data_IF_562744792147
#
_entry.id   IF_562744792147
#
_cell.length_a   1.000
_cell.length_b   1.000
_cell.length_c   1.000
_cell.angle_alpha   90.00
_cell.angle_beta   90.00
_cell.angle_gamma   90.00
#
_symmetry.space_group_name_H-M   'P 1'
#
loop_
_entity.id
_entity.type
_entity.pdbx_description
1 polymer ?
#
# COMPACT_ATOMS: atom_id res chain seq x y z
N UNK A 1 -23.48 -19.10 -19.99
CA UNK A 1 -22.19 -18.93 -19.56
C UNK A 1 -21.99 -18.75 -18.12
N UNK A 2 -22.57 -19.31 -16.99
CA UNK A 2 -22.63 -18.79 -15.56
C UNK A 2 -21.33 -18.86 -15.38
N UNK A 3 -20.78 -17.26 -15.60
CA UNK A 3 -19.91 -16.20 -15.05
C UNK A 3 -20.22 -16.24 -13.80
N UNK A 4 -19.43 -17.02 -12.48
CA UNK A 4 -19.34 -17.10 -11.34
C UNK A 4 -19.32 -16.03 -10.54
N UNK A 5 -20.55 -15.47 -9.66
CA UNK A 5 -20.80 -14.84 -8.71
C UNK A 5 -19.44 -14.51 -7.49
N UNK A 6 -18.28 -15.19 -8.14
CA UNK A 6 -17.34 -14.93 -7.41
C UNK A 6 -15.67 -14.05 -7.92
N UNK A 7 -15.96 -14.09 -9.39
CA UNK A 7 -15.15 -12.87 -9.75
C UNK A 7 -15.39 -11.32 -8.72
N UNK A 8 -16.82 -11.41 -8.51
CA UNK A 8 -17.21 -9.68 -8.30
C UNK A 8 -16.87 -10.13 -6.29
N UNK A 9 -16.92 -10.85 -6.27
CA UNK A 9 -16.35 -11.19 -4.17
C UNK A 9 -15.06 -10.64 -4.38
N UNK A 10 -14.34 -10.16 -5.65
CA UNK A 10 -12.86 -10.42 -5.56
C UNK A 10 -12.27 -8.20 -5.77
N UNK A 11 -12.77 -7.76 -6.60
CA UNK A 11 -12.31 -6.51 -6.57
C UNK A 11 -13.17 -5.71 -5.39
N UNK A 12 -13.77 -6.56 -4.09
CA UNK A 12 -14.24 -6.00 -3.15
C UNK A 12 -12.82 -6.03 -1.59
N UNK A 13 -11.64 -6.81 -2.23
CA UNK A 13 -10.95 -7.61 -1.67
C UNK A 13 -9.89 -6.48 -1.16
N UNK A 14 -9.92 -5.38 -2.04
CA UNK A 14 -8.82 -4.20 -1.69
C UNK A 14 -8.82 -3.20 -1.06
N UNK A 15 -10.21 -3.28 -0.13
CA UNK A 15 -10.33 -2.54 0.87
C UNK A 15 -10.40 -2.72 2.40
N UNK A 16 -9.91 -3.72 3.13
CA UNK A 16 -10.02 -4.36 4.53
C UNK A 16 -9.35 -3.74 5.40
N UNK A 17 -9.50 -2.39 5.91
CA UNK A 17 -9.19 -1.50 6.72
C UNK A 17 -9.94 -0.95 7.69
N UNK A 18 -11.10 -1.83 8.18
CA UNK A 18 -11.86 -1.38 8.85
C UNK A 18 -11.80 -2.37 10.36
N UNK A 19 -11.54 -1.50 11.48
CA UNK A 19 -11.59 -2.39 13.21
C UNK A 19 -11.72 -0.99 14.11
N UNK A 20 -12.39 -1.01 14.73
CA UNK A 20 -12.84 0.05 15.92
C UNK A 20 -11.75 0.41 17.03
N UNK A 21 -11.30 1.56 17.07
CA UNK A 21 -10.66 1.85 18.39
C UNK A 21 -11.08 1.85 19.70
N UNK A 22 -10.29 1.62 20.96
CA UNK A 22 -10.52 2.56 21.52
C UNK A 22 -9.06 2.11 22.31
N UNK A 23 -7.93 2.97 23.51
CA UNK A 23 -7.70 2.86 25.06
C UNK A 23 -6.46 2.44 24.92
N UNK A 24 -5.71 3.90 25.79
CA UNK A 24 -4.74 4.23 26.28
C UNK A 24 -3.57 3.72 26.92
N UNK A 25 -2.09 4.11 26.78
CA UNK A 25 -1.68 4.20 28.53
C UNK A 25 -0.05 3.54 27.89
N UNK A 26 0.72 4.45 28.09
CA UNK A 26 2.04 4.79 29.40
C UNK A 26 3.31 4.59 28.93
N UNK A 27 3.97 5.62 29.14
CA UNK A 27 5.17 5.61 29.17
C UNK A 27 6.21 4.95 29.90
N UNK A 28 7.66 4.65 29.79
CA UNK A 28 8.49 4.79 30.58
C UNK A 28 10.04 5.36 30.11
N UNK A 29 10.81 5.69 31.13
CA UNK A 29 11.71 7.23 30.60
C UNK A 29 12.66 5.74 31.17
N UNK A 30 14.43 6.86 30.21
CA UNK A 30 15.50 7.00 31.21
C UNK A 30 17.15 6.29 31.00
N UNK A 31 17.98 6.67 31.32
CA UNK A 31 19.13 5.98 31.53
C UNK A 31 20.57 7.44 30.51
N UNK A 32 20.82 8.20 31.48
CA UNK A 32 22.15 9.35 31.26
C UNK A 32 23.40 8.74 31.10
N UNK A 33 24.58 8.29 30.52
CA UNK A 33 25.69 7.99 30.38
C UNK A 33 26.81 8.49 29.44
N UNK A 34 27.75 9.86 30.02
CA UNK A 34 28.51 10.69 29.24
C UNK A 34 29.51 9.57 28.87
N UNK A 35 30.09 10.59 27.64
CA UNK A 35 31.73 9.83 27.12
C UNK A 35 31.99 10.91 26.05
N UNK A 36 32.92 11.58 25.50
CA UNK A 36 32.93 12.59 24.46
C UNK A 36 33.75 11.65 23.35
N UNK A 37 33.98 10.86 23.66
CA UNK A 37 33.88 9.90 22.17
C UNK A 37 33.07 9.45 21.46
N UNK A 38 32.02 9.49 22.00
CA UNK A 38 30.29 8.57 21.68
C UNK A 38 30.00 9.43 20.81
N UNK A 39 29.99 10.65 21.31
CA UNK A 39 29.27 12.40 20.32
C UNK A 39 29.76 12.61 18.61
N UNK A 40 31.47 12.04 18.82
CA UNK A 40 31.63 12.36 17.67
C UNK A 40 31.48 10.84 16.72
N UNK A 41 31.24 9.56 17.10
CA UNK A 41 30.67 8.07 16.10
C UNK A 41 29.18 8.57 16.37
N UNK A 42 28.49 8.60 17.26
CA UNK A 42 26.88 9.54 17.54
C UNK A 42 26.54 9.90 15.79
N UNK A 43 27.07 11.40 15.71
CA UNK A 43 27.51 12.11 14.82
C UNK A 43 27.87 11.30 13.34
N UNK A 44 28.65 10.67 13.40
CA UNK A 44 28.95 9.93 12.01
C UNK A 44 28.35 8.95 11.74
N UNK A 45 27.24 8.38 12.77
CA UNK A 45 26.61 7.36 12.09
C UNK A 45 25.27 7.78 11.77
N UNK A 46 24.44 9.19 12.61
CA UNK A 46 23.62 9.76 11.88
C UNK A 46 23.77 10.93 10.87
N UNK A 47 24.71 10.48 10.41
CA UNK A 47 25.06 10.99 8.98
C UNK A 47 25.33 10.16 8.19
N UNK A 48 25.48 8.86 8.32
CA UNK A 48 25.71 7.43 7.26
C UNK A 48 23.98 7.39 7.11
N UNK A 49 22.90 7.17 8.33
CA UNK A 49 21.80 7.14 8.13
C UNK A 49 21.33 8.02 7.27
N UNK A 50 21.55 9.51 7.45
CA UNK A 50 21.13 10.19 6.66
C UNK A 50 20.97 10.65 5.16
N UNK A 51 22.09 9.96 4.73
CA UNK A 51 23.09 9.42 4.20
C UNK A 51 22.53 8.88 2.86
N UNK A 52 21.77 7.20 3.99
CA UNK A 52 21.27 6.21 3.58
C UNK A 52 19.85 6.59 3.18
N UNK A 53 18.78 7.42 4.06
CA UNK A 53 17.85 7.46 3.80
C UNK A 53 17.26 8.66 2.46
N UNK A 54 18.68 9.63 2.15
CA UNK A 54 18.98 10.33 0.94
C UNK A 54 18.51 9.12 -0.43
N UNK A 55 19.38 8.31 -0.05
CA UNK A 55 19.73 7.38 -1.40
C UNK A 55 18.25 6.58 -1.76
N UNK A 56 17.82 6.38 -0.46
CA UNK A 56 16.20 5.45 -0.77
C UNK A 56 15.39 6.22 -0.87
N UNK A 57 15.40 7.76 -1.39
CA UNK A 57 14.60 8.64 -2.13
C UNK A 57 14.79 8.88 -3.33
N UNK A 58 16.00 8.75 -3.37
CA UNK A 58 16.77 9.17 -5.06
C UNK A 58 16.21 8.17 -5.88
N UNK A 59 15.64 7.03 -5.44
CA UNK A 59 15.26 5.63 -6.38
C UNK A 59 13.74 5.82 -6.56
N UNK A 60 13.18 7.05 -6.34
CA UNK A 60 11.77 7.98 -7.08
C UNK A 60 11.79 8.10 -8.21
N UNK A 61 10.71 7.43 -8.99
CA UNK A 61 10.60 7.10 -10.10
C UNK A 61 10.17 8.72 -10.15
N UNK A 62 10.81 9.58 -11.92
CA UNK A 62 9.96 10.57 -12.12
C UNK A 62 8.80 10.60 -13.18
N UNK A 63 8.58 9.76 -13.20
CA UNK A 63 7.38 9.28 -13.89
C UNK A 63 5.99 9.69 -13.24
N UNK A 64 5.52 10.25 -13.98
CA UNK A 64 4.00 10.86 -13.31
C UNK A 64 3.20 10.13 -13.74
N UNK A 65 2.85 9.59 -14.90
CA UNK A 65 1.36 8.16 -15.52
C UNK A 65 2.35 7.40 -15.45
N UNK A 66 1.80 6.14 -15.09
CA UNK A 66 2.48 4.07 -15.29
C UNK A 66 1.24 3.98 -15.71
N UNK A 67 1.72 3.17 -16.61
CA UNK A 67 0.28 2.48 -17.44
C UNK A 67 0.64 0.91 -17.73
N UNK A 68 -0.47 -0.12 -17.75
CA UNK A 68 0.39 -1.54 -17.83
C UNK A 68 -1.15 -2.41 -17.96
N UNK A 69 -0.61 -3.21 -18.84
CA UNK A 69 -1.68 -4.69 -18.52
C UNK A 69 -1.54 -5.26 -17.59
N UNK A 70 -2.08 -5.86 -16.46
CA UNK A 70 -1.56 -6.53 -15.80
C UNK A 70 -2.09 -7.79 -15.47
N UNK A 71 -1.45 -8.80 -14.78
CA UNK A 71 -1.91 -9.78 -14.52
C UNK A 71 -2.48 -9.72 -12.95
N UNK A 72 -3.44 -9.64 -12.11
CA UNK A 72 -4.09 -9.57 -10.56
C UNK A 72 -4.76 -11.04 -10.15
N UNK A 73 -3.53 -10.85 -9.23
CA UNK A 73 -3.85 -12.22 -8.50
C UNK A 73 -4.55 -12.26 -7.15
N UNK A 74 -5.52 -12.91 -6.73
CA UNK A 74 -6.24 -12.68 -5.39
C UNK A 74 -5.68 -14.48 -4.83
N UNK A 75 -5.12 -14.15 -3.41
CA UNK A 75 -5.32 -15.44 -2.28
C UNK A 75 -6.15 -15.39 -0.96
N UNK A 76 -6.76 -16.50 -0.99
CA UNK A 76 -7.49 -16.50 0.57
C UNK A 76 -7.45 -18.34 0.86
N UNK A 77 -6.98 -18.29 1.84
CA UNK A 77 -6.61 -19.92 2.39
C UNK A 77 -6.41 -20.42 0.69
N UNK A 78 -6.59 -21.25 0.60
CA UNK A 78 -6.40 -22.47 -0.46
C UNK A 78 -6.88 -22.43 -1.61
N UNK A 79 -7.70 -20.86 -2.29
CA UNK A 79 -8.23 -20.27 -3.17
C UNK A 79 -7.56 -19.23 -3.49
N UNK A 80 -7.01 -19.43 -5.16
CA UNK A 80 -6.07 -18.66 -5.55
C UNK A 80 -7.14 -18.09 -7.11
N UNK A 81 -7.06 -17.01 -7.41
CA UNK A 81 -7.80 -16.79 -8.52
C UNK A 81 -6.74 -15.56 -9.47
N UNK A 82 -6.54 -15.32 -11.21
CA UNK A 82 -6.07 -14.74 -11.36
C UNK A 82 -6.54 -14.46 -12.54
N UNK A 83 -6.69 -12.66 -12.86
CA UNK A 83 -7.41 -12.15 -13.82
C UNK A 83 -6.40 -11.19 -14.42
N UNK A 84 -6.89 -11.11 -16.12
CA UNK A 84 -6.14 -9.85 -16.63
C UNK A 84 -6.61 -8.74 -16.36
N UNK A 85 -5.88 -7.46 -16.57
CA UNK A 85 -6.57 -6.49 -16.35
C UNK A 85 -5.48 -5.61 -16.95
N UNK A 86 -5.67 -4.08 -16.26
CA UNK A 86 -4.73 -2.91 -16.82
C UNK A 86 -4.54 -2.15 -15.48
N UNK A 87 -3.95 -1.35 -15.39
CA UNK A 87 -3.41 -0.58 -13.86
C UNK A 87 -2.82 0.74 -15.04
N UNK A 88 -3.59 1.77 -14.30
CA UNK A 88 -3.69 3.58 -14.97
C UNK A 88 -2.88 4.08 -13.35
N UNK A 89 -2.10 4.60 -13.79
CA UNK A 89 -1.58 5.57 -12.39
C UNK A 89 -1.03 7.03 -12.76
N UNK A 90 -1.72 7.93 -11.82
CA UNK A 90 -1.28 9.25 -12.15
C UNK A 90 -0.75 9.66 -10.71
N UNK A 91 0.78 10.28 -11.14
CA UNK A 91 0.97 10.92 -9.75
C UNK A 91 0.00 11.71 -8.91
N UNK A 92 -0.58 11.94 -7.42
CA UNK A 92 -0.93 13.23 -7.17
C UNK A 92 -2.67 13.00 -7.73
N UNK A 93 -2.87 12.07 -7.90
CA UNK A 93 -4.45 12.02 -8.68
C UNK A 93 -5.30 11.14 -8.91
N UNK A 94 -4.17 10.02 -9.33
CA UNK A 94 -5.44 8.57 -9.32
C UNK A 94 -4.51 7.35 -9.62
N UNK A 95 -5.22 5.95 -8.96
CA UNK A 95 -4.90 4.96 -9.36
C UNK A 95 -5.92 3.97 -9.36
N UNK A 96 -5.75 3.49 -10.99
CA UNK A 96 -7.00 2.81 -10.76
C UNK A 96 -6.38 1.27 -11.78
N UNK A 97 -7.12 0.29 -11.17
CA UNK A 97 -7.01 -1.42 -11.78
C UNK A 97 -8.59 -1.63 -12.16
N UNK A 98 -8.66 -1.56 -13.77
CA UNK A 98 -9.43 -2.34 -14.20
C UNK A 98 -9.38 -3.53 -14.34
N UNK A 99 -10.49 -4.80 -14.11
CA UNK A 99 -10.39 -6.06 -14.03
C UNK A 99 -10.99 -6.73 -15.23
N UNK A 100 -10.39 -7.05 -15.98
CA UNK A 100 -11.00 -7.96 -17.59
C UNK A 100 -10.77 -9.77 -17.44
N UNK A 101 -11.78 -9.86 -17.13
CA UNK A 101 -11.86 -11.91 -17.18
C UNK A 101 -11.37 -11.93 -19.21
N UNK A 102 -10.46 -12.72 -19.17
CA UNK A 102 -10.33 -13.41 -20.68
C UNK A 102 -10.44 -11.77 -21.74
N UNK A 103 -9.84 -11.12 -21.22
CA UNK A 103 -9.73 -9.63 -21.49
C UNK A 103 -10.47 -8.96 -22.71
N UNK A 104 -11.57 -9.28 -22.30
CA UNK A 104 -12.77 -8.80 -23.08
C UNK A 104 -13.68 -8.30 -22.73
N UNK A 105 -14.15 -7.97 -21.51
CA UNK A 105 -15.44 -7.42 -20.75
C UNK A 105 -14.90 -6.95 -19.32
N UNK A 106 -14.63 -5.65 -19.31
CA UNK A 106 -14.25 -4.77 -17.90
C UNK A 106 -15.53 -5.72 -16.51
N UNK A 107 -14.94 -6.52 -16.28
CA UNK A 107 -15.83 -6.64 -15.19
C UNK A 107 -16.01 -6.41 -13.50
N UNK A 108 -14.58 -5.24 -13.61
CA UNK A 108 -14.70 -4.53 -11.82
C UNK A 108 -13.37 -3.43 -12.44
N UNK A 109 -13.94 -2.53 -11.28
CA UNK A 109 -12.67 -1.33 -11.40
C UNK A 109 -12.43 -0.89 -9.82
N UNK A 110 -11.37 -0.86 -9.19
CA UNK A 110 -11.15 0.00 -8.81
C UNK A 110 -9.92 1.18 -8.84
N UNK A 111 -10.95 2.30 -8.47
CA UNK A 111 -10.21 3.63 -8.43
C UNK A 111 -10.05 4.16 -7.40
N UNK A 112 -9.16 4.68 -7.20
CA UNK A 112 -8.13 5.72 -5.80
C UNK A 112 -8.10 6.65 -5.99
N UNK A 113 -8.53 7.97 -4.97
CA UNK A 113 -8.00 9.48 -5.64
C UNK A 113 -8.05 9.99 -4.54
N UNK A 114 -7.66 11.04 -4.30
CA UNK A 114 -7.77 12.00 -3.19
C UNK A 114 -9.02 12.24 -2.50
N UNK A 115 -9.74 12.29 -3.18
CA UNK A 115 -11.65 12.53 -2.32
C UNK A 115 -12.03 11.08 -1.89
N UNK A 116 -11.62 9.86 -2.74
CA UNK A 116 -12.79 8.82 -2.45
C UNK A 116 -12.33 7.63 -3.49
N UNK A 117 -12.73 6.78 -2.75
CA UNK A 117 -12.25 5.25 -3.08
C UNK A 117 -13.21 4.55 -3.83
N UNK A 118 -13.01 4.28 -4.69
CA UNK A 118 -14.53 3.75 -5.48
C UNK A 118 -14.16 2.27 -6.16
N UNK A 119 -14.51 1.51 -5.90
CA UNK A 119 -15.03 0.05 -6.59
C UNK A 119 -16.35 0.05 -7.15
N UNK A 120 -15.93 -0.64 -8.19
CA UNK A 120 -17.32 -1.32 -8.69
C UNK A 120 -17.30 -2.26 -9.24
N UNK A 121 -18.12 -3.42 -9.30
CA UNK A 121 -18.92 -4.06 -9.80
C UNK A 121 -20.00 -4.06 -11.25
N UNK A 122 -18.96 -4.40 -12.32
CA UNK A 122 -19.51 -3.95 -13.27
C UNK A 122 -20.63 -5.19 -13.95
N UNK A 123 -20.84 -6.23 -13.37
CA UNK A 123 -21.89 -7.35 -13.45
C UNK A 123 -22.76 -7.42 -12.74
N UNK A 124 -22.47 -6.66 -11.82
CA UNK A 124 -24.32 -6.95 -10.58
C UNK A 124 -24.56 -4.83 -10.81
N UNK A 125 -23.76 -4.46 -11.69
CA UNK A 125 -24.16 -3.18 -12.02
C UNK A 125 -24.36 -2.49 -10.11
N UNK A 126 -23.85 -2.76 -9.84
CA UNK A 126 -22.67 -2.25 -8.11
C UNK A 126 -21.74 -1.53 -8.24
N UNK A 127 -21.78 -0.53 -7.40
CA UNK A 127 -21.14 0.17 -6.89
C UNK A 127 -20.65 0.72 -5.07
N UNK A 128 -19.44 0.68 -4.89
CA UNK A 128 -19.02 1.42 -3.37
C UNK A 128 -18.19 2.69 -3.99
N UNK A 129 -18.62 4.01 -2.95
CA UNK A 129 -17.70 4.96 -3.22
C UNK A 129 -17.82 5.85 -1.71
N UNK A 130 -16.46 5.57 -0.87
CA UNK A 130 -16.28 6.05 -0.31
C UNK A 130 -15.60 7.38 0.23
N UNK A 131 -15.39 8.05 0.91
CA UNK A 131 -14.20 8.73 1.70
C UNK A 131 -13.21 8.37 2.66
N UNK A 132 -12.25 8.37 2.60
CA UNK A 132 -11.22 7.61 3.29
C UNK A 132 -11.27 8.31 4.93
N UNK A 133 -12.01 9.33 4.97
CA UNK A 133 -12.57 9.96 6.36
C UNK A 133 -13.23 8.85 7.04
N UNK A 134 -14.17 8.32 6.27
CA UNK A 134 -15.24 7.47 6.84
C UNK A 134 -14.98 6.24 7.31
N UNK A 135 -14.11 5.60 7.32
CA UNK A 135 -12.78 5.08 7.79
C UNK A 135 -11.81 5.32 8.71
N UNK A 136 -12.63 5.22 10.16
CA UNK A 136 -11.97 5.67 11.58
C UNK A 136 -10.60 5.41 11.33
N UNK A 137 -10.10 3.89 11.38
CA UNK A 137 -9.01 3.64 11.43
C UNK A 137 -7.82 4.45 9.92
N UNK A 138 -8.13 4.84 8.64
CA UNK A 138 -7.64 5.34 8.04
C UNK A 138 -7.30 6.74 8.61
N UNK A 139 -8.51 7.20 8.50
CA UNK A 139 -8.66 8.54 9.34
C UNK A 139 -7.59 9.06 10.59
N UNK A 140 -7.61 8.38 11.63
CA UNK A 140 -7.52 8.41 12.74
C UNK A 140 -5.58 8.20 12.55
N UNK A 141 -5.31 7.45 12.15
CA UNK A 141 -3.74 7.19 11.43
C UNK A 141 -3.01 7.68 10.44
N UNK A 142 -3.99 8.72 9.39
CA UNK A 142 -3.14 9.30 8.35
C UNK A 142 -3.09 8.56 7.58
N UNK A 143 -3.39 7.15 7.10
CA UNK A 143 -3.82 6.70 5.52
C UNK A 143 -4.51 6.80 5.05
N UNK A 144 -4.47 7.88 4.01
CA UNK A 144 -4.69 8.33 2.93
C UNK A 144 -3.86 7.82 1.54
N UNK A 145 -4.54 8.59 0.19
CA UNK A 145 -4.82 8.39 -0.66
C UNK A 145 -2.95 8.31 -1.16
N UNK A 146 -1.84 9.32 -0.73
CA UNK A 146 -0.86 9.60 -0.71
C UNK A 146 -0.14 8.31 0.12
N UNK A 147 -0.27 7.79 1.67
CA UNK A 147 0.22 6.68 1.43
C UNK A 147 -0.13 5.24 1.09
N UNK A 148 -1.61 5.35 0.30
CA UNK A 148 -1.40 3.87 -0.70
C UNK A 148 -0.18 4.50 -2.04
N UNK A 149 -0.54 5.56 -2.71
CA UNK A 149 0.35 6.15 -3.50
C UNK A 149 1.83 5.68 -3.44
N UNK A 150 2.46 5.75 -2.37
CA UNK A 150 3.47 5.51 -2.26
C UNK A 150 3.87 4.10 -1.68
N UNK A 151 3.06 3.21 -1.56
CA UNK A 151 2.65 1.56 -2.03
C UNK A 151 3.37 1.31 -3.16
N UNK A 152 2.20 1.93 -3.82
CA UNK A 152 2.32 2.13 -5.65
C UNK A 152 3.44 2.14 -6.36
N UNK A 153 3.90 3.37 -6.00
CA UNK A 153 5.05 3.65 -6.68
C UNK A 153 6.57 3.54 -5.77
N UNK A 154 6.99 2.57 -4.73
CA UNK A 154 7.80 2.09 -4.19
C UNK A 154 8.42 3.14 -3.30
N UNK A 155 7.76 3.98 -2.32
CA UNK A 155 8.28 5.05 -1.85
C UNK A 155 8.14 4.86 -0.49
N UNK A 156 9.49 5.62 0.01
CA UNK A 156 8.59 6.15 1.84
C UNK A 156 7.84 6.75 1.86
N UNK A 157 7.06 7.09 2.97
CA UNK A 157 6.07 7.90 3.36
C UNK A 157 5.67 7.82 4.74
N UNK A 158 4.83 9.22 5.55
CA UNK A 158 4.96 9.60 6.30
C UNK A 158 3.37 9.44 6.71
N UNK A 159 2.22 8.68 7.35
CA UNK A 159 1.16 8.91 7.55
C UNK A 159 0.58 10.37 7.57
N UNK A 160 -0.23 11.26 6.91
CA UNK A 160 -0.88 11.82 6.79
C UNK A 160 -0.23 13.46 6.54
N UNK A 161 0.89 12.73 5.53
CA UNK A 161 1.43 13.64 5.00
C UNK A 161 1.72 13.26 3.22
N UNK A 162 1.82 14.16 2.65
CA UNK A 162 1.73 14.55 0.64
C UNK A 162 3.17 13.98 0.37
N UNK A 163 4.38 14.26 1.05
CA UNK A 163 5.21 13.89 0.08
C UNK A 163 6.47 13.57 1.73
N UNK A 164 7.06 13.10 1.84
CA UNK A 164 8.52 13.25 2.58
C UNK A 164 9.42 13.95 2.43
N UNK A 165 9.64 15.37 2.72
CA UNK A 165 10.95 15.91 2.72
C UNK A 165 12.07 15.94 3.14
N UNK A 166 12.68 16.32 2.66
CA UNK A 166 14.74 15.96 3.58
C UNK A 166 14.36 16.23 4.88
N UNK A 167 13.66 17.72 5.30
CA UNK A 167 13.72 18.06 6.69
C UNK A 167 12.92 17.18 7.89
N UNK A 168 11.87 16.21 7.14
CA UNK A 168 11.44 15.08 7.33
C UNK A 168 12.23 13.79 7.87
N UNK A 169 13.30 14.21 7.59
CA UNK A 169 14.01 12.32 7.18
C UNK A 169 14.42 11.93 8.66
N UNK A 170 14.70 12.94 10.05
CA UNK A 170 15.16 12.34 10.80
C UNK A 170 13.90 11.95 12.02
N UNK A 171 12.98 12.09 11.67
CA UNK A 171 11.76 10.50 12.26
C UNK A 171 11.89 9.33 12.03
N UNK A 172 12.77 9.09 10.66
CA UNK A 172 13.11 7.45 10.74
C UNK A 172 13.83 7.31 11.26
N UNK A 173 14.15 6.14 11.89
CA UNK A 173 15.23 5.30 12.55
C UNK A 173 15.79 4.13 11.76
N UNK A 174 16.87 4.33 11.30
CA UNK A 174 17.54 3.02 10.61
C UNK A 174 18.80 2.60 11.46
N UNK A 175 18.21 1.29 11.10
CA UNK A 175 19.32 0.11 11.21
C UNK A 175 20.14 -0.55 10.00
N UNK A 176 21.33 -0.17 10.18
CA UNK A 176 22.01 -0.48 9.21
C UNK A 176 23.44 -1.79 9.80
N UNK A 177 22.95 -3.12 10.04
CA UNK A 177 23.76 -4.08 10.39
C UNK A 177 24.69 -4.15 9.25
N UNK A 178 26.37 -4.41 9.72
CA UNK A 178 27.05 -4.57 9.07
C UNK A 178 27.15 -5.46 8.13
N UNK A 179 26.76 -6.67 8.47
CA UNK A 179 26.80 -8.11 7.62
C UNK A 179 25.10 -8.09 6.93
N UNK A 180 24.72 -7.68 6.60
CA UNK A 180 23.27 -7.53 6.17
C UNK A 180 23.21 -7.22 4.97
N UNK A 181 22.68 -7.42 3.60
CA UNK A 181 22.56 -7.49 2.34
C UNK A 181 21.30 -5.74 2.63
N UNK A 182 20.90 -5.97 3.61
CA UNK A 182 19.41 -5.12 3.49
C UNK A 182 19.30 -3.82 4.77
N UNK A 183 19.57 -2.68 5.16
CA UNK A 183 19.04 -1.80 5.98
C UNK A 183 17.36 -1.95 6.10
N UNK A 184 17.42 -1.51 7.69
CA UNK A 184 15.94 -1.71 8.33
C UNK A 184 15.64 0.28 8.04
N UNK A 185 14.70 0.49 7.51
CA UNK A 185 14.64 1.40 8.07
C UNK A 185 12.67 1.70 8.89
N UNK A 186 12.82 1.96 10.07
CA UNK A 186 11.19 2.56 10.58
C UNK A 186 10.70 3.73 10.86
N UNK A 187 9.33 3.99 11.03
CA UNK A 187 8.67 4.53 11.56
C UNK A 187 7.30 4.33 12.45
N UNK A 188 7.16 5.17 13.55
CA UNK A 188 6.28 4.70 14.64
C UNK A 188 5.23 5.89 14.47
N UNK A 189 4.15 6.11 14.08
CA UNK A 189 3.04 7.26 14.42
C UNK A 189 2.21 6.77 15.37
N UNK A 190 1.85 7.01 16.28
CA UNK A 190 0.77 6.30 17.31
C UNK A 190 0.63 5.18 17.62
N UNK A 191 -0.68 4.35 16.70
CA UNK A 191 -0.83 2.59 16.55
C UNK A 191 -0.02 2.38 15.84
N UNK A 192 0.62 3.39 14.57
CA UNK A 192 1.09 2.64 13.48
C UNK A 192 2.54 2.20 13.41
N UNK A 193 2.67 1.13 12.99
CA UNK A 193 4.11 1.16 12.94
C UNK A 193 4.34 0.88 11.03
N UNK A 194 5.95 1.02 10.92
CA UNK A 194 6.26 1.20 9.26
C UNK A 194 7.43 0.17 9.37
N UNK A 195 7.44 -0.55 8.77
CA UNK A 195 8.80 -1.26 8.19
C UNK A 195 9.54 -1.15 6.93
N UNK A 196 10.43 -0.69 6.23
CA UNK A 196 10.63 -1.05 4.90
C UNK A 196 12.26 -1.28 5.53
N UNK A 197 12.28 -3.03 4.56
CA UNK A 197 13.44 -3.07 3.96
C UNK A 197 14.19 -2.70 2.51
N UNK A 198 15.07 -2.37 3.00
CA UNK A 198 15.52 -1.65 1.36
C UNK A 198 17.56 -1.96 1.29
N UNK A 199 17.86 -2.75 0.42
CA UNK A 199 18.84 -2.84 -0.14
C UNK A 199 20.47 -1.85 -0.11
N UNK A 200 21.12 -2.26 0.85
CA UNK A 200 22.04 -1.41 1.14
C UNK A 200 22.72 -1.12 0.01
N UNK A 201 23.43 -1.55 -0.62
CA UNK A 201 23.88 -0.95 -2.02
C UNK A 201 23.28 0.17 -2.58
N UNK A 202 21.92 -0.20 -3.38
CA UNK A 202 21.32 0.78 -4.06
C UNK A 202 20.71 1.50 -3.39
N UNK A 203 19.98 1.19 -2.20
CA UNK A 203 18.65 1.97 -1.42
C UNK A 203 17.06 1.35 -2.12
N UNK A 204 17.03 0.53 -3.17
CA UNK A 204 15.92 0.03 -3.38
C UNK A 204 15.07 -0.67 -2.37
N UNK A 205 13.52 -0.15 -2.25
CA UNK A 205 12.74 -0.66 -1.08
C UNK A 205 12.42 -2.57 -1.52
N UNK A 206 12.30 -3.54 -1.10
CA UNK A 206 12.29 -4.86 -1.41
C UNK A 206 10.94 -5.21 -0.65
N UNK A 207 10.38 -4.52 0.41
CA UNK A 207 9.40 -4.53 1.09
C UNK A 207 8.93 -3.69 2.47
N UNK A 208 8.02 -3.31 2.23
CA UNK A 208 7.16 -2.66 3.52
C UNK A 208 6.14 -3.39 4.05
N UNK A 209 6.32 -3.02 5.40
CA UNK A 209 5.19 -4.04 7.07
C UNK A 209 4.60 -2.33 7.57
N UNK A 210 3.74 -2.38 7.45
CA UNK A 210 2.72 -1.93 7.99
C UNK A 210 2.14 -2.22 8.81
N UNK A 211 2.07 -1.78 10.20
CA UNK A 211 1.53 -2.88 11.45
C UNK A 211 0.93 -1.71 11.94
N UNK A 212 -0.62 -1.91 12.84
CA UNK A 212 -1.81 -1.68 13.42
C UNK A 212 -1.80 -2.53 14.51
N UNK A 213 -1.59 -1.46 15.96
CA UNK A 213 -2.05 -2.71 17.07
C UNK A 213 -3.33 -2.12 17.69
N UNK A 214 -4.14 -3.09 17.62
CA UNK A 214 -5.48 -2.35 18.46
C UNK A 214 -5.53 -3.02 19.71
N UNK A 215 -5.49 -2.53 20.43
CA UNK A 215 -6.27 -3.07 22.33
C UNK A 215 -7.30 -3.92 21.93
N UNK A 216 -8.30 -3.82 20.83
CA UNK A 216 -9.54 -4.86 21.21
C UNK A 216 -9.51 -5.49 19.79
N UNK A 217 -8.85 -6.00 18.92
CA UNK A 217 -8.83 -6.60 17.85
C UNK A 217 -7.35 -6.55 17.53
N UNK A 218 -6.18 -7.10 18.31
CA UNK A 218 -5.09 -7.06 18.25
C UNK A 218 -4.64 -6.92 16.95
N UNK A 219 -3.41 -7.11 16.36
CA UNK A 219 -2.46 -7.25 15.32
C UNK A 219 -3.14 -6.81 14.14
N UNK A 220 -2.68 -5.88 13.48
CA UNK A 220 -3.35 -5.92 11.81
C UNK A 220 -2.08 -5.70 11.27
N UNK A 221 -1.51 -6.49 9.95
CA UNK A 221 -0.30 -6.01 9.20
C UNK A 221 -0.78 -6.21 7.82
N UNK A 222 -0.20 -4.90 6.99
CA UNK A 222 -0.43 -5.44 5.69
C UNK A 222 1.49 -5.28 5.42
N UNK A 223 1.95 -6.59 4.27
CA UNK A 223 3.06 -6.53 3.88
C UNK A 223 2.85 -6.28 2.06
N UNK A 224 3.79 -5.27 1.96
CA UNK A 224 3.92 -5.48 0.32
C UNK A 224 5.49 -5.55 0.19
N UNK A 225 5.24 -6.66 -0.63
CA UNK A 225 6.49 -6.95 -1.47
C UNK A 225 7.01 -6.54 -2.64
N UNK A 226 8.09 -6.24 -3.47
CA UNK A 226 8.14 -5.76 -4.85
C UNK A 226 9.31 -6.58 -5.02
N UNK A 227 9.43 -6.79 -6.60
CA UNK A 227 10.16 -7.33 -7.05
C UNK A 227 10.34 -7.23 -9.01
N UNK A 228 11.17 -8.25 -9.61
CA UNK A 228 10.85 -7.95 -10.76
C UNK A 228 11.03 -6.22 -11.66
N UNK A 229 12.14 -5.63 -10.66
CA UNK A 229 12.64 -4.36 -10.97
C UNK A 229 12.52 -4.24 -12.64
N UNK A 230 12.25 -3.06 -13.54
CA UNK A 230 13.04 -2.92 -14.64
C UNK A 230 12.81 -1.71 -15.19
N UNK A 231 13.64 -1.01 -15.71
CA UNK A 231 13.51 0.41 -16.23
C UNK A 231 12.44 1.40 -16.34
N UNK A 232 12.08 2.49 -15.83
CA UNK A 232 11.48 3.75 -15.96
C UNK A 232 11.90 4.85 -16.25
N UNK A 233 12.59 5.12 -17.44
CA UNK A 233 13.18 6.71 -17.56
C UNK A 233 14.12 6.01 -17.06
N UNK A 234 15.14 6.95 -16.33
CA UNK A 234 16.26 7.17 -15.26
C UNK A 234 16.20 6.33 -14.28
N UNK A 235 15.27 5.80 -13.64
CA UNK A 235 15.00 4.70 -12.21
C UNK A 235 14.41 3.55 -12.88
N UNK A 236 14.50 2.69 -11.46
CA UNK A 236 14.49 1.30 -11.79
C UNK A 236 13.09 1.63 -10.68
N UNK A 237 12.20 0.57 -11.35
CA UNK A 237 10.43 0.39 -11.37
C UNK A 237 10.35 -1.10 -11.06
N UNK A 238 9.12 -1.46 -9.82
CA UNK A 238 9.18 -2.90 -9.41
C UNK A 238 8.09 -2.61 -10.16
N UNK A 239 8.32 -4.08 -11.27
CA UNK A 239 6.57 -4.71 -12.07
C UNK A 239 5.83 -5.98 -11.13
N UNK A 240 6.62 -6.12 -10.01
CA UNK A 240 5.83 -7.30 -9.18
C UNK A 240 5.67 -6.50 -7.79
N UNK A 241 4.06 -6.74 -8.00
CA UNK A 241 3.72 -6.37 -6.13
C UNK A 241 2.93 -6.72 -5.77
N UNK A 242 3.45 -7.71 -4.20
CA UNK A 242 2.80 -8.89 -3.68
C UNK A 242 1.92 -8.11 -2.36
N UNK A 243 1.11 -7.45 -1.98
CA UNK A 243 0.12 -7.28 -1.26
C UNK A 243 -0.09 -8.34 -0.20
N UNK A 244 0.23 -8.13 0.92
CA UNK A 244 -0.31 -9.67 2.18
C UNK A 244 -1.19 -8.83 3.29
N UNK A 245 -1.97 -8.96 3.70
CA UNK A 245 -3.04 -8.79 4.98
C UNK A 245 -3.20 -10.22 5.57
N UNK A 246 -2.89 -9.82 6.77
CA UNK A 246 -3.15 -10.57 8.16
C UNK A 246 -3.34 -9.96 9.08
N UNK A 247 -5.42 -9.92 9.49
CA UNK A 247 -5.82 -9.57 10.55
C UNK A 247 -6.40 -10.88 11.42
N UNK A 248 -6.77 -10.32 12.72
CA UNK A 248 -7.11 -11.24 13.45
C UNK A 248 -8.68 -11.18 13.16
N UNK A 249 -9.25 -10.32 12.81
CA UNK A 249 -10.80 -10.27 12.33
C UNK A 249 -11.31 -10.99 11.11
N UNK A 250 -10.03 -11.92 10.45
CA UNK A 250 -9.88 -12.63 9.29
C UNK A 250 -11.09 -14.16 10.09
N UNK A 251 -11.70 -14.82 10.13
CA UNK A 251 -12.14 -16.22 10.41
C UNK A 251 -10.50 -17.19 10.78
N UNK A 252 -10.50 -17.71 11.53
CA UNK A 252 -8.97 -18.82 11.42
C UNK A 252 -7.31 -17.77 11.09
N UNK A 253 -7.45 -17.04 11.57
CA UNK A 253 -6.24 -16.33 11.02
C UNK A 253 -5.66 -16.13 9.71
N UNK A 254 -6.71 -15.92 8.85
CA UNK A 254 -6.40 -16.26 7.47
C UNK A 254 -5.71 -15.33 7.19
N UNK A 255 -4.79 -15.17 6.23
CA UNK A 255 -4.03 -14.49 5.21
C UNK A 255 -4.68 -13.87 3.59
N UNK A 256 -4.43 -12.81 3.34
CA UNK A 256 -5.13 -12.28 1.82
C UNK A 256 -4.01 -12.13 1.40
N UNK A 257 -3.41 -12.37 -0.08
CA UNK A 257 -3.09 -11.66 -0.83
C UNK A 257 -3.13 -11.04 -2.08
N UNK A 258 -2.83 -10.29 -2.62
CA UNK A 258 -3.13 -9.76 -3.49
C UNK A 258 -1.64 -9.20 -4.10
N UNK A 259 -1.60 -9.91 -5.87
CA UNK A 259 -0.14 -10.05 -6.47
C UNK A 259 -1.00 -8.88 -7.90
N UNK A 260 -0.08 -8.13 -8.11
CA UNK A 260 0.16 -7.03 -9.16
C UNK A 260 1.55 -7.27 -10.14
N UNK A 261 1.48 -8.12 -11.53
CA UNK A 261 2.30 -8.41 -12.35
C UNK A 261 1.98 -7.42 -13.39
N UNK A 262 2.73 -6.30 -13.68
CA UNK A 262 2.77 -5.74 -14.60
C UNK A 262 3.87 -6.13 -15.83
N UNK A 263 3.63 -6.26 -17.14
CA UNK A 263 4.22 -6.58 -18.11
C UNK A 263 4.63 -6.23 -18.59
N UNK A 264 4.42 -4.40 -19.08
CA UNK A 264 5.04 -3.21 -19.56
C UNK A 264 5.03 -2.41 -18.84
N UNK A 265 6.14 -1.76 -18.54
CA UNK A 265 6.10 -0.29 -17.75
C UNK A 265 5.87 0.84 -19.18
N UNK A 266 4.86 1.85 -19.02
CA UNK A 266 4.33 2.60 -20.20
C UNK A 266 4.86 4.18 -19.50
N UNK A 267 4.73 5.21 -19.85
CA UNK A 267 4.18 6.36 -19.46
C UNK A 267 3.37 7.55 -20.05
N UNK A 268 2.12 6.57 -20.78
CA UNK A 268 1.17 6.96 -21.63
C UNK A 268 0.19 7.88 -20.46
N UNK A 269 -0.40 9.24 -21.20
CA UNK A 269 -0.91 9.69 -20.15
C UNK A 269 -2.04 10.16 -21.02
N UNK A 270 -2.75 9.35 -22.26
CA UNK A 270 -3.58 9.83 -22.89
C UNK A 270 -4.36 8.63 -22.36
N UNK A 271 -5.71 9.04 -20.84
CA UNK A 271 -6.86 8.29 -20.76
C UNK A 271 -7.19 9.02 -19.53
N UNK A 272 -8.72 8.89 -19.73
CA UNK A 272 -9.63 9.42 -18.63
C UNK A 272 -9.32 9.31 -17.28
N UNK A 273 -9.06 9.95 -16.44
CA UNK A 273 -8.38 9.51 -15.19
C UNK A 273 -9.89 9.17 -13.91
N UNK A 274 -10.84 9.56 -14.77
CA UNK A 274 -11.96 10.00 -13.82
C UNK A 274 -13.03 9.19 -14.11
N UNK A 275 -13.71 7.80 -13.06
CA UNK A 275 -14.59 6.87 -13.91
C UNK A 275 -16.08 7.64 -13.74
N UNK A 276 -16.49 7.34 -14.79
CA UNK A 276 -18.23 8.20 -14.96
C UNK A 276 -19.43 7.14 -14.44
N UNK A 277 -20.05 6.96 -13.46
CA UNK A 277 -20.79 6.24 -13.15
C UNK A 277 -22.04 6.75 -14.20
N UNK A 278 -22.69 5.84 -14.46
CA UNK A 278 -24.18 5.90 -15.15
C UNK A 278 -24.82 5.20 -13.57
N UNK A 279 -25.90 6.15 -14.74
CA UNK A 279 -27.54 5.68 -13.43
C UNK A 279 -27.83 4.38 -13.68
N UNK A 280 -27.26 3.44 -14.57
CA UNK A 280 -27.74 1.93 -14.35
C UNK A 280 -27.01 0.92 -13.18
N UNK A 281 -26.11 2.12 -12.54
CA UNK A 281 -25.47 1.45 -11.07
C UNK A 281 -25.97 2.17 -9.94
N UNK A 282 -26.14 0.69 -9.14
CA UNK A 282 -26.98 1.00 -7.75
C UNK A 282 -25.40 0.94 -6.67
N UNK A 283 -25.20 1.76 -6.02
CA UNK A 283 -24.55 2.52 -4.84
C UNK A 283 -25.08 1.51 -3.26
N UNK A 284 -23.90 1.01 -3.11
CA UNK A 284 -23.94 -0.31 -1.79
C UNK A 284 -23.21 0.45 -0.99
N UNK A 285 -23.87 -0.31 0.36
CA UNK A 285 -22.95 0.35 1.56
C UNK A 285 -21.63 -0.43 1.38
N UNK A 286 -20.29 0.42 2.56
CA UNK A 286 -19.15 -0.29 2.64
C UNK A 286 -19.52 -1.68 3.64
N UNK A 287 -20.26 -1.58 4.33
CA UNK A 287 -20.65 -2.73 5.25
C UNK A 287 -21.58 -4.00 4.62
N UNK A 288 -22.31 -4.03 3.67
CA UNK A 288 -23.03 -4.67 3.12
C UNK A 288 -22.19 -5.63 2.70
N UNK A 289 -20.84 -4.68 1.80
CA UNK A 289 -19.70 -5.15 0.72
C UNK A 289 -18.71 -6.33 1.89
N UNK A 290 -18.43 -5.38 3.34
CA UNK A 290 -17.75 -6.35 4.15
C UNK A 290 -18.02 -7.04 5.18
N UNK A 291 -19.40 -7.70 5.12
CA UNK A 291 -20.05 -8.62 5.53
C UNK A 291 -20.15 -9.67 4.46
N UNK A 292 -20.19 -9.05 2.87
CA UNK A 292 -19.38 -10.28 1.78
C UNK A 292 -18.57 -10.59 1.75
N UNK A 293 -17.37 -10.34 2.34
CA UNK A 293 -16.07 -10.47 2.43
C UNK A 293 -15.64 -11.37 3.35
N UNK A 294 -16.13 -11.11 4.54
CA UNK A 294 -15.64 -11.69 5.87
C UNK A 294 -16.62 -13.06 5.55
N UNK A 295 -17.85 -13.48 5.34
CA UNK A 295 -18.42 -14.63 4.99
C UNK A 295 -17.57 -15.83 4.08
N UNK A 296 -16.53 -15.35 3.04
CA UNK A 296 -15.36 -15.94 1.93
C UNK A 296 -15.08 -16.57 3.06
#
# INVERSE_FOLDING_TARGET
MRINKWLIRIALVAVPFIMYSCGSGKNMTGGTGSGIGLEKDAGRQEQLKMKYLQKVLDNATYARNITSKIKFNISSGSKNISVAGSLHMRKDDVIRIQLTPLGLIEAGRLEFTKDYVLIMDRINKEYIKADYSQVDFLRDNGIDFYALQALFWNELFIPGEQKVKDSSLKIYDVEMPENASDNKIKLSKGKLGCLWTAEKSSGRIKNVKVSYSSGTHGVTSLECSYSAFKPLGAKQFPSSLMLNMKTAALKGGRTMGLGIQMNSLNTDADWEPRTNISGKYRQVGVDDVMKRILSL
#
